data_IF_431599281692
#
_entry.id   IF_431599281692
#
_cell.length_a   1.000
_cell.length_b   1.000
_cell.length_c   1.000
_cell.angle_alpha   90.00
_cell.angle_beta   90.00
_cell.angle_gamma   90.00
#
_symmetry.space_group_name_H-M   'P 1'
#
loop_
_entity.id
_entity.type
_entity.pdbx_description
1 polymer ?
#
# COMPACT_ATOMS: atom_id res chain seq x y z
N UNK A 1 26.37 6.77 3.32
CA UNK A 1 24.97 6.15 2.89
C UNK A 1 23.95 7.38 3.47
N UNK A 2 22.95 7.85 2.41
CA UNK A 2 22.18 8.77 2.49
C UNK A 2 21.19 8.59 3.62
N UNK A 3 20.92 9.06 4.29
CA UNK A 3 19.66 9.35 5.62
C UNK A 3 18.36 9.43 4.92
N UNK A 4 18.14 9.49 3.68
CA UNK A 4 16.96 9.52 2.64
C UNK A 4 16.93 8.75 2.04
N UNK A 5 15.51 8.25 1.76
CA UNK A 5 15.70 7.37 0.25
C UNK A 5 15.64 7.97 -1.00
N UNK A 6 16.00 7.94 -2.13
CA UNK A 6 16.06 8.60 -3.09
C UNK A 6 14.90 8.93 -3.72
N UNK A 7 14.71 10.10 -4.56
CA UNK A 7 13.10 10.24 -5.23
C UNK A 7 12.73 9.51 -5.57
N UNK A 8 13.41 8.36 -6.52
CA UNK A 8 12.62 7.46 -7.45
C UNK A 8 12.56 6.28 -6.14
N UNK A 9 12.89 5.88 -5.33
CA UNK A 9 12.47 4.83 -4.10
C UNK A 9 11.52 5.26 -3.65
N UNK A 10 11.24 6.59 -3.22
CA UNK A 10 9.97 7.35 -2.76
C UNK A 10 8.74 7.49 -3.65
N UNK A 11 8.90 7.71 -5.04
CA UNK A 11 8.08 7.67 -5.71
C UNK A 11 7.77 5.92 -6.21
N UNK A 12 8.66 5.11 -6.35
CA UNK A 12 7.66 3.75 -6.59
C UNK A 12 7.40 3.35 -5.51
N UNK A 13 7.39 3.77 -3.94
CA UNK A 13 6.82 2.96 -3.24
C UNK A 13 5.41 3.38 -3.29
N UNK A 14 5.30 4.84 -3.26
CA UNK A 14 4.29 5.58 -2.72
C UNK A 14 3.26 4.65 -4.46
N UNK A 15 3.81 5.38 -5.48
CA UNK A 15 2.83 4.84 -6.76
C UNK A 15 2.27 3.53 -6.36
N UNK A 16 3.50 2.70 -6.54
CA UNK A 16 3.19 0.79 -6.18
C UNK A 16 1.67 0.52 -5.48
N UNK A 17 2.20 1.20 -3.79
CA UNK A 17 0.97 1.32 -2.84
C UNK A 17 -0.43 1.66 -2.95
N UNK A 18 -0.37 3.09 -3.95
CA UNK A 18 -1.70 3.29 -4.86
C UNK A 18 -2.52 2.37 -5.59
N UNK A 19 -1.63 1.97 -6.51
CA UNK A 19 -1.73 0.76 -7.48
C UNK A 19 -2.41 -0.60 -6.68
N UNK A 20 -1.77 -0.75 -5.71
CA UNK A 20 -2.05 -1.88 -5.13
C UNK A 20 -3.49 -1.58 -4.05
N UNK A 21 -4.19 0.15 -3.48
CA UNK A 21 -5.32 -0.02 -3.20
C UNK A 21 -5.95 0.24 -4.75
N UNK A 22 -6.32 0.45 -5.40
CA UNK A 22 -6.17 0.83 -6.71
C UNK A 22 -7.27 -0.89 -6.66
N UNK A 23 -6.30 -1.88 -6.50
CA UNK A 23 -6.34 -3.42 -6.66
C UNK A 23 -7.36 -3.74 -5.65
N UNK A 24 -7.20 -3.49 -4.62
CA UNK A 24 -7.91 -3.63 -3.48
C UNK A 24 -9.68 -3.39 -3.83
N UNK A 25 -9.22 -2.00 -4.24
CA UNK A 25 -11.16 -1.86 -4.64
C UNK A 25 -11.93 -2.20 -6.08
N UNK A 26 -11.08 -2.85 -6.99
CA UNK A 26 -11.40 -3.41 -7.71
C UNK A 26 -12.07 -5.39 -7.36
N UNK A 27 -11.35 -5.50 -6.54
CA UNK A 27 -11.88 -6.77 -5.78
C UNK A 27 -13.28 -6.73 -4.85
N UNK A 28 -12.93 -5.19 -4.21
CA UNK A 28 -14.24 -5.15 -3.27
C UNK A 28 -15.65 -4.64 -4.26
N UNK A 29 -15.58 -3.82 -5.52
CA UNK A 29 -16.15 -3.66 -6.65
C UNK A 29 -16.67 -4.74 -7.31
N UNK A 30 -15.72 -5.69 -7.41
CA UNK A 30 -16.38 -6.85 -8.17
C UNK A 30 -16.96 -8.03 -7.41
N UNK A 31 -16.62 -7.64 -6.01
CA UNK A 31 -16.97 -8.76 -5.14
C UNK A 31 -18.87 -8.36 -4.65
N UNK A 32 -18.88 -7.28 -4.70
CA UNK A 32 -20.22 -6.85 -3.68
C UNK A 32 -21.30 -6.40 -5.19
N UNK A 33 -20.41 -5.94 -6.38
CA UNK A 33 -21.34 -5.26 -7.41
C UNK A 33 -21.74 -6.77 -8.72
N UNK A 34 -20.53 -7.43 -8.38
CA UNK A 34 -20.54 -8.59 -9.50
C UNK A 34 -20.29 -7.92 -11.10
N UNK A 35 -19.79 -7.06 -11.21
CA UNK A 35 -19.15 -6.20 -12.12
C UNK A 35 -18.29 -4.74 -11.06
N UNK A 36 -17.11 -5.06 -12.48
CA UNK A 36 -16.35 -2.96 -12.04
C UNK A 36 -17.29 -2.12 -12.54
N UNK A 37 -17.55 -0.98 -11.09
CA UNK A 37 -18.80 0.29 -11.77
C UNK A 37 -17.06 1.28 -11.66
N UNK A 38 -16.89 2.43 -12.86
CA UNK A 38 -16.42 3.30 -12.30
C UNK A 38 -16.64 3.87 -11.39
N UNK A 39 -18.21 4.60 -11.67
CA UNK A 39 -18.90 5.49 -10.93
C UNK A 39 -18.51 5.29 -9.02
N UNK A 40 -18.29 3.69 -8.92
CA UNK A 40 -18.60 3.02 -7.50
C UNK A 40 -17.15 2.94 -7.18
N UNK A 41 -16.31 3.14 -7.74
CA UNK A 41 -14.63 3.45 -7.87
C UNK A 41 -14.38 4.60 -7.56
N UNK A 42 -14.46 5.50 -8.22
CA UNK A 42 -14.22 6.90 -7.96
C UNK A 42 -14.83 7.25 -7.03
N UNK A 43 -16.13 7.40 -6.92
CA UNK A 43 -16.76 8.62 -5.88
C UNK A 43 -17.23 7.54 -4.25
N UNK A 44 -17.01 6.52 -4.63
CA UNK A 44 -16.79 5.89 -3.10
C UNK A 44 -15.85 5.19 -3.16
N UNK A 45 -15.31 4.51 -3.39
CA UNK A 45 -13.66 3.77 -3.12
C UNK A 45 -12.64 4.32 -2.94
N UNK A 46 -12.56 5.23 -3.66
CA UNK A 46 -11.72 6.44 -4.24
C UNK A 46 -11.64 7.23 -2.77
N UNK A 47 -12.78 7.72 -2.39
CA UNK A 47 -13.17 8.86 -1.44
C UNK A 47 -12.38 8.93 -0.10
N UNK A 48 -12.09 10.19 0.37
CA UNK A 48 -10.89 10.19 1.02
C UNK A 48 -11.01 9.75 2.55
N UNK A 49 -12.63 8.96 2.95
CA UNK A 49 -13.02 8.84 4.26
C UNK A 49 -13.01 7.51 4.16
N UNK A 50 -12.88 6.50 2.53
CA UNK A 50 -12.79 5.39 2.26
C UNK A 50 -11.30 4.78 2.39
N UNK A 51 -10.75 5.00 3.45
CA UNK A 51 -9.14 4.27 3.23
C UNK A 51 -8.69 3.55 3.08
N UNK A 52 -7.43 3.08 3.18
CA UNK A 52 -6.72 2.08 3.02
C UNK A 52 -6.96 0.67 4.05
N UNK A 53 -7.12 1.51 5.29
CA UNK A 53 -7.58 0.32 6.53
C UNK A 53 -9.10 -0.46 6.49
N UNK A 54 -9.74 0.55 5.73
CA UNK A 54 -11.10 0.15 5.83
C UNK A 54 -10.92 -1.03 4.56
N UNK A 55 -10.32 -0.50 3.61
CA UNK A 55 -10.07 -1.67 1.92
C UNK A 55 -9.64 -3.15 2.86
N UNK A 56 -8.37 -2.92 3.63
CA UNK A 56 -7.85 -4.16 3.97
C UNK A 56 -8.95 -4.60 5.03
N UNK A 57 -9.43 -4.23 5.59
CA UNK A 57 -10.84 -4.70 6.65
C UNK A 57 -11.81 -5.39 5.87
N UNK A 58 -12.48 -4.79 4.98
CA UNK A 58 -12.85 -5.66 3.94
C UNK A 58 -12.46 -6.41 2.92
N UNK A 59 -11.35 -6.88 2.42
CA UNK A 59 -10.69 -7.69 1.51
C UNK A 59 -10.24 -8.92 2.74
N UNK A 60 -10.29 -8.88 3.80
CA UNK A 60 -10.01 -10.02 5.20
C UNK A 60 -11.42 -10.66 5.17
N UNK A 61 -12.36 -10.29 5.14
CA UNK A 61 -13.66 -10.88 5.64
C UNK A 61 -13.75 -11.17 4.12
N UNK A 62 -13.71 -10.55 2.65
CA UNK A 62 -14.12 -11.35 1.29
C UNK A 62 -13.22 -12.17 0.91
N UNK A 63 -11.79 -12.10 1.36
CA UNK A 63 -11.16 -12.86 0.82
C UNK A 63 -10.88 -13.89 1.59
N UNK A 64 -10.53 -14.05 3.00
CA UNK A 64 -10.32 -14.92 3.94
C UNK A 64 -8.50 -15.39 3.98
N UNK A 65 -7.72 -13.87 3.59
CA UNK A 65 -6.50 -14.94 3.25
C UNK A 65 -5.72 -15.49 4.39
N UNK A 66 -4.75 -16.07 4.35
CA UNK A 66 -3.14 -16.19 5.17
C UNK A 66 -3.02 -15.60 6.18
N UNK A 67 -2.78 -16.02 7.29
CA UNK A 67 -2.03 -14.84 7.99
C UNK A 67 -0.99 -14.30 7.33
N UNK A 68 -0.03 -14.96 6.73
CA UNK A 68 0.79 -14.19 5.99
C UNK A 68 0.69 -13.18 5.03
N UNK A 69 -0.37 -13.26 3.91
CA UNK A 69 -0.96 -12.33 3.21
C UNK A 69 -1.78 -11.42 4.07
N UNK A 70 -2.37 -11.36 4.87
CA UNK A 70 -2.90 -10.23 6.00
C UNK A 70 -1.53 -9.73 6.94
N UNK A 71 -0.54 -10.19 7.34
CA UNK A 71 0.18 -9.47 7.80
C UNK A 71 0.51 -8.76 6.53
N UNK A 72 1.37 -9.00 5.31
CA UNK A 72 1.36 -8.69 3.92
C UNK A 72 0.75 -7.47 3.36
N UNK A 73 -0.22 -7.46 3.23
CA UNK A 73 -1.51 -6.26 3.13
C UNK A 73 -0.97 -4.96 4.08
N UNK A 74 -1.31 -4.94 5.48
CA UNK A 74 -0.54 -4.36 6.59
C UNK A 74 0.48 -3.76 6.30
N UNK A 75 1.88 -4.54 5.83
CA UNK A 75 3.03 -4.22 5.90
C UNK A 75 3.02 -2.67 5.08
N UNK A 76 2.73 -3.16 3.72
CA UNK A 76 2.17 -2.02 2.36
C UNK A 76 2.30 -1.09 2.74
N UNK A 77 1.38 -0.68 3.48
CA UNK A 77 0.66 0.64 3.99
C UNK A 77 1.53 1.15 4.99
N UNK A 78 2.37 0.18 6.14
CA UNK A 78 3.04 1.09 6.76
C UNK A 78 4.27 1.36 5.94
N UNK A 79 4.49 0.85 5.51
CA UNK A 79 5.97 0.88 4.55
C UNK A 79 5.98 2.59 3.75
N UNK A 80 4.92 2.41 2.96
CA UNK A 80 4.17 3.75 2.12
C UNK A 80 4.48 4.57 3.15
N UNK A 81 3.57 4.64 4.37
CA UNK A 81 3.81 5.79 5.28
C UNK A 81 5.30 6.52 5.76
N UNK A 82 6.02 5.34 6.21
CA UNK A 82 7.41 5.62 6.09
C UNK A 82 8.05 6.41 5.15
N UNK A 83 8.00 6.08 4.13
CA UNK A 83 8.39 6.84 2.90
C UNK A 83 7.79 7.85 2.48
N UNK A 84 6.36 8.38 2.83
CA UNK A 84 5.62 9.48 2.93
C UNK A 84 5.65 10.51 3.92
N UNK A 85 5.75 10.26 5.26
CA UNK A 85 5.85 11.51 6.18
C UNK A 85 7.28 11.14 6.74
N UNK A 86 8.32 10.13 6.72
CA UNK A 86 9.43 10.66 7.45
C UNK A 86 10.44 11.37 6.56
N UNK A 87 10.99 12.08 6.68
CA UNK A 87 12.03 13.39 5.61
C UNK A 87 12.71 14.16 6.99
N UNK A 88 13.58 15.10 6.36
CA UNK A 88 14.73 15.83 7.39
C UNK A 88 13.81 16.94 8.38
N UNK A 89 12.49 16.89 7.77
CA UNK A 89 11.69 17.39 9.48
C UNK A 89 11.25 17.01 10.69
N UNK A 90 11.68 15.55 10.58
CA UNK A 90 11.50 14.72 11.69
C UNK A 90 12.92 13.85 11.97
N UNK A 91 13.98 14.69 11.88
CA UNK A 91 15.20 13.80 12.02
C UNK A 91 15.58 14.57 13.65
N UNK A 92 15.93 13.64 14.13
CA UNK A 92 16.50 13.80 15.23
C UNK A 92 18.01 13.52 15.86
N UNK A 93 18.29 13.84 17.12
CA UNK A 93 19.59 13.59 17.41
C UNK A 93 20.16 13.00 18.61
N UNK A 94 20.61 12.09 19.08
CA UNK A 94 21.22 11.86 20.03
C UNK A 94 22.39 12.85 20.72
N UNK A 95 23.04 13.24 19.91
CA UNK A 95 24.03 14.22 19.86
C UNK A 95 24.42 15.51 18.83
N UNK A 96 24.96 16.07 19.07
CA UNK A 96 24.86 17.71 18.16
C UNK A 96 25.68 17.09 16.46
N UNK A 97 26.18 16.42 16.84
CA UNK A 97 27.22 16.13 14.97
C UNK A 97 26.19 14.55 14.94
N UNK A 98 25.37 14.34 15.38
CA UNK A 98 24.88 13.06 14.87
C UNK A 98 23.19 13.07 14.57
N UNK A 99 22.79 13.68 13.36
CA UNK A 99 21.56 13.60 12.98
C UNK A 99 20.66 12.37 12.61
N UNK A 100 19.74 11.99 12.63
CA UNK A 100 19.29 10.43 12.20
C UNK A 100 17.73 10.42 12.06
N UNK A 101 16.64 10.22 11.06
CA UNK A 101 15.36 9.85 11.27
C UNK A 101 14.99 8.67 11.90
N UNK A 102 13.94 8.81 12.99
CA UNK A 102 13.73 7.61 14.01
C UNK A 102 12.75 6.78 13.49
N UNK A 103 13.42 5.46 13.45
CA UNK A 103 11.96 4.23 13.15
C UNK A 103 11.31 4.72 13.75
N UNK A 104 10.00 4.92 13.59
CA UNK A 104 8.52 4.79 14.54
C UNK A 104 7.81 3.97 15.29
N UNK A 105 8.57 2.28 15.09
CA UNK A 105 8.38 1.46 15.85
C UNK A 105 10.08 1.04 17.10
N UNK A 106 10.93 1.93 16.83
CA UNK A 106 12.07 1.62 17.71
C UNK A 106 12.72 2.86 17.78
N UNK A 107 11.97 4.20 18.00
CA UNK A 107 12.73 5.36 17.81
C UNK A 107 13.95 6.02 18.54
N UNK A 108 15.07 4.69 19.18
CA UNK A 108 16.11 4.84 19.73
C UNK A 108 17.12 4.11 17.95
N UNK A 109 16.34 4.06 17.11
CA UNK A 109 17.30 3.63 16.15
C UNK A 109 17.00 4.48 15.05
N UNK A 110 18.00 4.82 13.97
CA UNK A 110 17.95 4.94 12.50
C UNK A 110 16.78 4.24 12.19
N UNK A 111 16.20 4.74 11.14
CA UNK A 111 15.34 3.52 10.23
C UNK A 111 16.25 3.57 8.98
N UNK A 112 16.02 2.22 8.44
CA UNK A 112 16.45 1.68 7.03
C UNK A 112 15.73 1.58 5.95
N UNK A 113 16.18 2.30 4.98
CA UNK A 113 15.05 2.91 4.12
C UNK A 113 15.35 2.19 3.07
N UNK A 114 16.70 1.95 3.23
CA UNK A 114 16.84 0.49 1.98
C UNK A 114 17.02 -1.01 2.86
N UNK A 115 16.85 -1.22 3.31
CA UNK A 115 16.17 -2.28 3.87
C UNK A 115 14.40 -2.37 3.79
N UNK A 116 14.19 -1.09 4.21
CA UNK A 116 12.59 -0.87 4.06
C UNK A 116 12.52 -1.08 2.05
N UNK A 117 12.96 -0.38 1.67
CA UNK A 117 12.69 -0.81 0.29
C UNK A 117 12.79 -1.97 -0.53
N UNK A 118 13.63 -2.82 0.07
CA UNK A 118 13.61 -3.90 -0.55
C UNK A 118 12.43 -4.59 0.12
N UNK A 119 12.11 -4.84 1.26
CA UNK A 119 11.53 -5.70 1.84
C UNK A 119 9.56 -5.40 1.17
N UNK A 120 9.62 -3.75 0.69
CA UNK A 120 8.45 -3.39 -0.05
C UNK A 120 8.33 -3.91 -1.48
N UNK A 121 9.43 -4.03 -1.80
CA UNK A 121 9.45 -4.83 -3.16
C UNK A 121 9.22 -6.01 -3.27
N UNK A 122 9.52 -6.83 -2.56
CA UNK A 122 8.77 -8.52 -2.46
C UNK A 122 7.79 -8.41 -1.64
N UNK A 123 7.15 -7.84 -0.64
CA UNK A 123 5.47 -7.72 -0.21
C UNK A 123 4.83 -6.64 -1.49
N UNK A 124 5.26 -5.95 -2.03
CA UNK A 124 3.92 -5.69 -3.23
C UNK A 124 3.88 -6.78 -4.20
N UNK A 125 4.80 -7.66 -4.42
CA UNK A 125 4.60 -8.32 -5.75
C UNK A 125 3.65 -9.67 -5.25
N UNK A 126 4.10 -9.92 -3.95
CA UNK A 126 3.11 -10.70 -3.36
C UNK A 126 1.65 -11.04 -2.89
N UNK A 127 1.49 -9.22 -2.68
CA UNK A 127 0.09 -8.55 -2.12
C UNK A 127 -0.46 -8.40 -3.57
N UNK A 128 0.04 -7.81 -4.96
CA UNK A 128 -0.89 -7.91 -5.80
C UNK A 128 -1.01 -9.02 -6.82
N UNK A 129 0.13 -10.04 -6.67
CA UNK A 129 -0.31 -11.26 -7.29
C UNK A 129 -2.27 -12.07 -6.24
N UNK A 130 -1.49 -11.63 -5.20
CA UNK A 130 -2.88 -12.12 -4.34
C UNK A 130 -4.38 -11.73 -4.73
N UNK A 131 -3.84 -10.47 -4.77
CA UNK A 131 -5.37 -9.58 -5.07
C UNK A 131 -5.97 -9.46 -6.31
N UNK A 132 -4.95 -9.70 -7.01
CA UNK A 132 -4.67 -10.16 -8.26
C UNK A 132 -5.78 -11.44 -8.90
N UNK A 133 -4.96 -12.82 -7.85
CA UNK A 133 -6.39 -14.12 -8.07
C UNK A 133 -7.66 -13.75 -7.76
N UNK A 134 -7.55 -13.22 -6.22
CA UNK A 134 -9.11 -12.54 -5.91
C UNK A 134 -10.07 -11.81 -6.58
N UNK A 135 -9.29 -11.55 -7.79
CA UNK A 135 -10.15 -10.33 -8.54
C UNK A 135 -10.58 -11.43 -9.48
N UNK A 136 -9.93 -12.50 -10.24
CA UNK A 136 -9.97 -13.20 -11.12
C UNK A 136 -10.98 -14.46 -10.91
N UNK A 137 -11.06 -14.80 -9.52
CA UNK A 137 -12.05 -15.61 -8.59
C UNK A 137 -13.11 -15.40 -8.91
N UNK A 138 -13.21 -13.66 -8.62
CA UNK A 138 -14.50 -13.30 -8.61
C UNK A 138 -15.56 -12.80 -10.01
N UNK A 139 -15.13 -13.68 -11.07
CA UNK A 139 -15.04 -13.03 -12.58
C UNK A 139 -14.45 -11.77 -12.82
N UNK A 140 -13.85 -11.21 -12.51
CA UNK A 140 -13.29 -10.03 -12.65
C UNK A 140 -12.49 -10.26 -13.51
N UNK A 141 -11.93 -8.62 -14.32
CA UNK A 141 -10.40 -8.25 -14.96
C UNK A 141 -9.92 -7.33 -15.13
N UNK A 142 -8.74 -7.42 -15.45
CA UNK A 142 -7.29 -6.47 -14.98
C UNK A 142 -7.52 -5.92 -16.52
N UNK A 143 -8.55 -4.73 -16.94
CA UNK A 143 -8.41 -4.07 -17.89
C UNK A 143 -7.62 -2.92 -17.71
N UNK A 144 -6.63 -2.90 -19.01
CA UNK A 144 -6.00 -1.69 -19.28
C UNK A 144 -6.89 -0.37 -19.54
N UNK A 145 -7.63 -0.30 -19.82
CA UNK A 145 -9.00 0.66 -19.96
C UNK A 145 -9.87 0.87 -19.16
N UNK A 146 -10.09 1.63 -18.43
CA UNK A 146 -11.17 2.30 -17.64
C UNK A 146 -12.76 1.62 -18.51
N UNK A 147 -13.66 0.83 -17.31
CA UNK A 147 -14.54 0.66 -18.30
C UNK A 147 -15.78 1.39 -19.02
N UNK A 148 -16.59 1.42 -19.56
CA UNK A 148 -16.58 2.28 -20.45
C UNK A 148 -18.11 3.12 -19.74
N UNK A 149 -18.51 3.87 -19.16
CA UNK A 149 -19.31 4.94 -18.27
C UNK A 149 -20.67 4.59 -19.12
N UNK A 150 -21.40 3.19 -18.44
CA UNK A 150 -23.08 2.79 -18.68
C UNK A 150 -23.78 3.17 -17.77
#
# INVERSE_FOLDING_TARGET
MSLLPTVQQRSEVIERAINIEWLMALVICQHYLHKVLWPFLVEVLYDENFSFGLKVAIILKICKPTTQQEQDLRCVNRIRNQFAHLGPHVATSARPSEFFIPDPRRPDRPIDFAALYHEFQSLAGRVEEFLGQALLARGGQLTEKPPAAT
#
